data_IF_695819415096
#
_entry.id   IF_695819415096
#
_cell.length_a   1.000
_cell.length_b   1.000
_cell.length_c   1.000
_cell.angle_alpha   90.00
_cell.angle_beta   90.00
_cell.angle_gamma   90.00
#
_symmetry.space_group_name_H-M   'P 1'
#
loop_
_entity.id
_entity.type
_entity.pdbx_description
1 polymer ?
#
# COMPACT_ATOMS: atom_id res chain seq x y z
N UNK A 1 -23.98 7.13 -2.76
CA UNK A 1 -22.74 7.90 -2.67
C UNK A 1 -22.69 8.94 -3.66
N UNK A 2 -22.62 10.26 -3.31
CA UNK A 2 -22.24 11.07 -4.34
C UNK A 2 -20.79 11.34 -5.12
N UNK A 3 -19.94 11.27 -6.02
CA UNK A 3 -19.06 11.87 -6.40
C UNK A 3 -19.41 12.79 -7.57
N UNK A 4 -19.39 14.01 -7.36
CA UNK A 4 -19.64 14.83 -8.07
C UNK A 4 -17.61 15.42 -8.81
N UNK A 5 -17.86 15.45 -9.85
CA UNK A 5 -16.85 16.18 -11.17
C UNK A 5 -15.60 14.81 -11.17
N UNK A 6 -14.51 15.10 -11.00
CA UNK A 6 -13.53 14.32 -11.54
C UNK A 6 -12.68 13.58 -10.02
N UNK A 7 -12.26 12.68 -10.04
CA UNK A 7 -11.59 12.10 -8.86
C UNK A 7 -10.31 11.41 -9.43
N UNK A 8 -9.43 12.19 -8.99
CA UNK A 8 -7.90 11.73 -9.13
C UNK A 8 -7.70 11.07 -8.73
N UNK A 9 -6.94 9.65 -9.42
CA UNK A 9 -5.71 8.82 -8.59
C UNK A 9 -4.67 8.72 -9.09
N UNK A 10 -3.12 9.29 -8.09
CA UNK A 10 -1.77 9.49 -8.31
C UNK A 10 -1.41 7.83 -7.98
N UNK A 11 -0.61 6.74 -8.97
CA UNK A 11 0.32 6.17 -8.47
C UNK A 11 -0.80 5.07 -9.33
N UNK A 12 -1.69 5.30 -10.15
CA UNK A 12 -2.61 4.54 -10.40
C UNK A 12 -1.83 3.11 -11.16
N UNK A 13 -0.61 3.29 -11.76
CA UNK A 13 -0.85 2.10 -12.16
C UNK A 13 0.06 0.52 -11.46
N UNK A 14 0.61 1.18 -10.36
CA UNK A 14 1.00 0.51 -9.13
C UNK A 14 -0.37 -0.32 -8.55
N UNK A 15 0.16 -1.84 -7.71
CA UNK A 15 -0.68 -2.62 -7.39
C UNK A 15 -1.56 -2.08 -6.93
N UNK A 16 -1.59 -1.17 -5.76
CA UNK A 16 -2.95 -0.61 -4.77
C UNK A 16 -3.64 0.42 -5.85
N UNK A 17 -2.99 0.88 -6.61
CA UNK A 17 -3.65 2.45 -7.44
C UNK A 17 -4.57 1.03 -8.39
N UNK A 18 -4.01 0.02 -9.28
CA UNK A 18 -4.92 -0.48 -9.57
C UNK A 18 -6.30 -0.89 -9.51
N UNK A 19 -6.06 -1.72 -8.15
CA UNK A 19 -7.33 -2.20 -7.63
C UNK A 19 -8.12 -1.10 -6.77
N UNK A 20 -7.69 0.49 -6.50
CA UNK A 20 -8.73 1.63 -6.49
C UNK A 20 -9.29 2.35 -7.64
N UNK A 21 -8.77 1.63 -8.88
CA UNK A 21 -8.80 2.14 -10.07
C UNK A 21 -10.62 1.45 -10.20
N UNK A 22 -10.28 0.10 -10.32
CA UNK A 22 -11.42 -0.91 -10.55
C UNK A 22 -12.28 -0.52 -9.55
N UNK A 23 -12.16 -0.73 -8.52
CA UNK A 23 -13.17 -0.11 -7.68
C UNK A 23 -14.02 1.03 -7.75
N UNK A 24 -13.44 2.04 -7.94
CA UNK A 24 -14.32 3.47 -8.22
C UNK A 24 -14.89 3.55 -9.61
N UNK A 25 -14.41 3.06 -10.54
CA UNK A 25 -15.25 2.35 -12.04
C UNK A 25 -16.06 1.61 -11.85
N UNK A 26 -16.32 0.76 -11.22
CA UNK A 26 -17.24 -0.05 -10.48
C UNK A 26 -18.26 0.40 -9.90
N UNK A 27 -18.17 1.79 -9.26
CA UNK A 27 -19.35 2.77 -8.53
C UNK A 27 -19.36 3.19 -9.44
N UNK A 28 -19.38 3.30 -10.80
CA UNK A 28 -19.47 4.44 -11.57
C UNK A 28 -18.81 5.87 -11.68
N UNK A 29 -17.45 6.16 -11.19
CA UNK A 29 -16.82 7.60 -10.59
C UNK A 29 -16.38 7.53 -11.71
N UNK A 30 -16.42 8.89 -12.17
CA UNK A 30 -14.98 9.64 -13.22
C UNK A 30 -13.94 9.71 -12.80
N UNK A 31 -13.00 8.77 -13.49
CA UNK A 31 -11.35 8.34 -13.03
C UNK A 31 -10.51 9.51 -13.84
N UNK A 32 -9.95 10.37 -13.23
CA UNK A 32 -8.48 10.65 -13.90
C UNK A 32 -7.68 9.63 -12.84
N UNK A 33 -6.78 8.78 -13.76
CA UNK A 33 -5.70 8.06 -13.51
C UNK A 33 -4.82 8.86 -13.82
N UNK A 34 -3.62 8.40 -12.53
CA UNK A 34 -1.87 8.96 -13.49
C UNK A 34 -1.11 8.33 -12.54
N UNK A 35 0.18 8.31 -13.63
CA UNK A 35 1.23 7.61 -13.21
C UNK A 35 2.48 8.43 -14.06
N UNK A 36 3.68 7.83 -13.77
CA UNK A 36 4.82 8.27 -15.12
C UNK A 36 4.38 7.91 -16.25
N UNK A 37 4.73 8.62 -17.52
CA UNK A 37 4.23 8.35 -18.79
C UNK A 37 4.78 7.55 -19.04
N UNK A 38 3.95 7.01 -20.00
CA UNK A 38 3.87 5.22 -20.22
C UNK A 38 3.65 4.93 -22.01
N UNK A 39 4.27 4.20 -22.67
CA UNK A 39 3.65 4.05 -24.06
C UNK A 39 2.30 3.46 -23.82
N UNK A 40 2.18 2.62 -23.48
CA UNK A 40 0.65 1.66 -22.92
C UNK A 40 -0.16 1.96 -22.01
N UNK A 41 -1.27 2.39 -22.25
CA UNK A 41 -2.55 2.93 -21.14
C UNK A 41 -3.70 2.19 -21.29
N UNK A 42 -3.44 1.14 -22.59
CA UNK A 42 -4.91 0.03 -22.87
C UNK A 42 -6.04 -0.29 -22.10
N UNK A 43 -4.95 -0.42 -20.56
CA UNK A 43 -5.66 -1.02 -19.66
C UNK A 43 -6.70 0.20 -18.89
N UNK A 44 -6.19 1.56 -18.65
CA UNK A 44 -7.34 2.15 -18.41
C UNK A 44 -8.27 2.91 -19.53
N UNK A 45 -7.73 2.88 -20.87
CA UNK A 45 -8.39 2.71 -22.30
C UNK A 45 -9.10 1.60 -21.97
N UNK A 46 -8.97 0.74 -21.47
CA UNK A 46 -10.66 -0.55 -21.71
C UNK A 46 -11.25 0.00 -20.73
N UNK A 47 -11.47 0.67 -19.81
CA UNK A 47 -11.92 0.33 -18.64
C UNK A 47 -12.93 2.29 -18.96
N UNK A 48 -12.24 3.31 -19.57
CA UNK A 48 -13.00 4.50 -20.17
C UNK A 48 -12.63 5.26 -18.96
N UNK A 49 -10.95 5.15 -18.52
CA UNK A 49 -10.40 5.77 -17.15
C UNK A 49 -9.63 7.06 -18.60
N UNK A 50 -10.05 7.95 -18.01
CA UNK A 50 -8.75 9.08 -18.50
C UNK A 50 -7.55 9.04 -17.84
N UNK A 51 -5.95 8.76 -18.75
CA UNK A 51 -4.84 8.56 -18.40
C UNK A 51 -4.26 9.93 -18.54
N UNK A 52 -3.44 10.48 -17.53
CA UNK A 52 -2.75 11.55 -18.01
C UNK A 52 -1.13 11.82 -17.16
N UNK A 53 -0.21 11.40 -18.16
CA UNK A 53 0.96 11.25 -17.24
C UNK A 53 1.49 12.05 -16.70
N UNK A 54 2.26 11.82 -15.71
CA UNK A 54 3.08 12.83 -14.64
C UNK A 54 3.78 11.87 -13.95
N UNK A 55 4.66 13.18 -13.65
CA UNK A 55 6.32 12.56 -12.82
C UNK A 55 5.70 13.44 -11.36
N UNK A 56 5.95 12.90 -10.56
CA UNK A 56 5.98 13.72 -8.97
C UNK A 56 7.18 14.11 -8.52
N UNK A 57 8.30 13.97 -9.26
CA UNK A 57 9.23 14.73 -9.21
C UNK A 57 9.39 15.55 -10.43
N UNK A 58 8.59 15.92 -11.44
CA UNK A 58 8.37 16.89 -12.06
C UNK A 58 7.84 17.83 -11.97
N UNK A 59 7.63 18.79 -11.03
CA UNK A 59 6.60 19.81 -11.21
C UNK A 59 5.52 20.48 -12.30
N UNK A 60 6.65 20.70 -13.26
CA UNK A 60 5.90 20.90 -14.46
C UNK A 60 4.61 20.17 -14.77
N UNK A 61 4.95 19.10 -14.68
CA UNK A 61 3.61 17.77 -15.70
C UNK A 61 2.55 17.95 -14.05
N UNK A 62 2.10 18.44 -13.52
CA UNK A 62 1.41 18.43 -12.34
C UNK A 62 0.25 19.06 -12.66
N UNK A 63 0.40 20.46 -12.77
CA UNK A 63 -0.81 21.30 -12.73
C UNK A 63 -1.96 20.69 -13.86
N UNK A 64 -1.60 19.74 -14.77
CA UNK A 64 -2.20 19.48 -15.91
C UNK A 64 -3.42 18.23 -15.36
N UNK A 65 -3.33 17.78 -14.06
CA UNK A 65 -3.97 16.43 -13.43
C UNK A 65 -5.33 17.42 -12.74
N UNK A 66 -5.49 18.48 -12.51
CA UNK A 66 -6.20 19.60 -11.52
C UNK A 66 -6.94 20.12 -12.95
N UNK A 67 -7.06 19.91 -13.98
CA UNK A 67 -7.79 20.80 -15.01
C UNK A 67 -8.98 19.97 -15.25
N UNK A 68 -10.07 21.05 -15.37
CA UNK A 68 -11.42 20.60 -15.57
C UNK A 68 -12.01 20.29 -14.39
N UNK A 69 -11.87 20.51 -13.02
CA UNK A 69 -12.69 20.45 -12.29
C UNK A 69 -12.73 19.09 -11.12
N UNK A 70 -11.38 18.97 -10.30
CA UNK A 70 -10.82 17.81 -9.78
C UNK A 70 -11.70 17.96 -8.15
N UNK A 71 -12.30 16.85 -7.94
CA UNK A 71 -13.55 17.30 -6.74
C UNK A 71 -13.11 16.14 -5.74
N UNK A 72 -12.35 15.38 -5.88
CA UNK A 72 -11.28 14.59 -4.89
C UNK A 72 -10.10 14.09 -5.29
N UNK A 73 -9.75 13.45 -4.67
CA UNK A 73 -8.07 12.98 -4.92
C UNK A 73 -7.55 11.83 -4.11
N UNK A 74 -7.06 10.78 -4.66
CA UNK A 74 -6.60 9.98 -3.76
C UNK A 74 -4.81 9.43 -4.07
N UNK A 75 -4.45 10.10 -3.37
CA UNK A 75 -2.63 9.73 -3.40
C UNK A 75 -2.03 8.53 -3.06
N UNK A 76 -1.38 7.68 -3.97
CA UNK A 76 -1.10 6.39 -3.44
C UNK A 76 0.47 7.01 -4.67
N UNK A 77 0.73 7.98 -5.13
CA UNK A 77 1.89 7.72 -5.79
C UNK A 77 3.22 8.31 -5.16
N UNK A 78 3.62 6.74 -4.71
CA UNK A 78 5.31 6.80 -4.13
C UNK A 78 6.40 5.65 -4.40
N UNK A 79 7.59 5.79 -4.20
CA UNK A 79 8.48 4.39 -4.51
C UNK A 79 7.89 3.52 -2.44
N UNK A 80 7.45 2.21 -3.12
CA UNK A 80 7.37 1.52 -1.89
C UNK A 80 8.94 0.28 -2.42
N UNK A 81 9.68 0.71 -1.30
CA UNK A 81 11.10 -0.43 -1.16
C UNK A 81 11.85 0.64 -0.22
N UNK A 82 11.89 -0.75 0.73
CA UNK A 82 12.59 -0.60 2.02
C UNK A 82 14.04 -0.40 1.59
N UNK A 83 14.77 -1.20 0.21
CA UNK A 83 16.28 -1.04 -0.08
C UNK A 83 16.35 0.14 -0.66
N UNK A 84 15.22 1.31 -1.11
CA UNK A 84 15.91 2.27 -1.55
C UNK A 84 16.21 3.37 -0.50
N UNK A 85 17.76 4.13 -0.66
CA UNK A 85 18.06 5.09 0.42
C UNK A 85 17.06 6.26 0.57
N UNK A 86 17.05 6.84 1.57
CA UNK A 86 15.85 7.82 1.71
C UNK A 86 16.49 9.27 1.07
N UNK A 87 17.39 9.24 0.15
CA UNK A 87 17.54 10.40 -0.50
C UNK A 87 17.03 10.35 -2.05
N UNK A 88 16.76 8.99 -2.77
CA UNK A 88 15.92 8.51 -3.99
C UNK A 88 14.49 8.36 -3.95
N UNK A 89 14.17 8.09 -2.31
CA UNK A 89 13.03 8.35 -1.79
C UNK A 89 12.35 9.57 -2.11
N UNK A 90 12.79 10.89 -1.64
CA UNK A 90 12.77 11.95 -0.88
C UNK A 90 11.65 12.83 -2.23
N UNK A 91 12.40 12.90 -3.28
CA UNK A 91 11.66 13.56 -4.18
C UNK A 91 10.53 13.03 -4.59
N UNK A 92 10.28 11.70 -4.76
CA UNK A 92 8.81 11.26 -5.13
C UNK A 92 7.87 11.23 -3.33
N UNK A 93 8.26 10.44 -2.41
CA UNK A 93 7.62 10.51 -1.43
C UNK A 93 7.44 11.46 -0.26
N UNK A 94 8.14 12.41 -0.65
CA UNK A 94 8.33 13.96 0.24
C UNK A 94 7.80 14.80 -0.72
N UNK A 95 8.97 15.34 -1.33
CA UNK A 95 8.22 16.72 -2.49
C UNK A 95 7.22 16.31 -3.30
N UNK A 96 7.06 15.25 -3.98
CA UNK A 96 5.28 14.66 -4.72
C UNK A 96 4.44 15.07 -3.59
N UNK A 97 4.27 14.82 -2.45
CA UNK A 97 3.40 14.76 -1.18
C UNK A 97 2.88 16.27 -1.42
N UNK A 98 4.20 16.80 -0.94
CA UNK A 98 4.54 18.97 -0.95
C UNK A 98 3.25 19.39 -2.29
N UNK A 99 3.75 19.03 -3.21
CA UNK A 99 3.46 19.43 -4.89
C UNK A 99 1.66 18.75 -5.17
N UNK A 100 1.27 17.84 -4.94
CA UNK A 100 -0.13 17.34 -4.86
C UNK A 100 -0.78 18.06 -4.08
N UNK A 101 -0.79 18.06 -2.90
CA UNK A 101 -1.08 18.34 -1.62
C UNK A 101 -1.33 20.13 -1.42
N UNK A 102 -0.71 21.01 -2.04
CA UNK A 102 -0.58 22.37 -2.64
C UNK A 102 -1.77 22.57 -3.82
N UNK A 103 -1.52 21.78 -4.78
CA UNK A 103 -2.38 21.54 -6.00
C UNK A 103 -3.45 21.48 -5.52
N UNK A 104 -3.84 20.48 -4.83
CA UNK A 104 -5.75 19.82 -4.26
C UNK A 104 -6.06 21.19 -3.45
N UNK A 105 -5.41 21.84 -2.29
CA UNK A 105 -5.79 23.14 -1.81
C UNK A 105 -6.03 24.15 -2.53
N UNK A 106 -5.20 24.50 -3.83
CA UNK A 106 -5.60 25.12 -4.57
C UNK A 106 -6.70 25.33 -5.49
N UNK A 107 -6.55 23.97 -5.92
CA UNK A 107 -7.78 23.62 -6.93
C UNK A 107 -9.35 23.56 -5.66
N UNK A 108 -9.22 23.52 -4.64
CA UNK A 108 -10.25 23.74 -3.58
C UNK A 108 -11.21 22.38 -3.73
N UNK A 109 -10.71 21.38 -3.41
CA UNK A 109 -11.06 20.00 -4.24
C UNK A 109 -11.90 19.86 -2.70
N UNK A 110 -13.02 18.90 -2.36
CA UNK A 110 -13.36 18.83 -1.39
C UNK A 110 -12.88 17.58 -0.49
N UNK A 111 -12.01 16.62 -1.29
CA UNK A 111 -11.37 15.50 -0.47
C UNK A 111 -10.20 15.39 -0.78
N UNK A 112 -9.25 15.41 -0.47
CA UNK A 112 -7.56 14.64 -0.73
C UNK A 112 -7.53 13.42 0.47
N UNK A 113 -7.45 12.15 -0.07
CA UNK A 113 -7.16 10.86 0.50
C UNK A 113 -5.65 10.27 0.61
N UNK A 114 -5.12 10.80 1.91
CA UNK A 114 -3.34 10.45 1.54
C UNK A 114 -2.99 8.70 1.86
N UNK A 115 -2.70 8.20 1.36
CA UNK A 115 -2.38 6.50 1.37
C UNK A 115 -0.90 6.35 1.46
N UNK A 116 -0.71 6.37 3.31
CA UNK A 116 0.27 6.61 3.74
C UNK A 116 0.97 4.92 3.72
N UNK A 117 1.41 4.54 5.29
CA UNK A 117 1.66 3.29 5.76
C UNK A 117 1.62 3.24 6.96
N UNK A 118 1.57 1.95 7.67
CA UNK A 118 2.49 2.01 9.07
C UNK A 118 3.55 1.91 9.49
N UNK A 119 4.31 1.41 8.00
CA UNK A 119 5.88 1.73 8.42
C UNK A 119 6.47 3.22 8.77
N UNK A 120 5.35 4.17 9.21
CA UNK A 120 5.42 5.17 10.11
C UNK A 120 6.17 5.18 11.23
N UNK A 121 5.39 3.86 12.15
CA UNK A 121 5.54 3.48 13.09
C UNK A 121 6.87 2.56 13.51
N UNK A 122 7.76 2.11 12.45
CA UNK A 122 8.93 1.33 12.80
C UNK A 122 8.81 0.03 13.61
N UNK A 123 9.81 -0.42 13.79
CA UNK A 123 9.52 -1.88 14.57
C UNK A 123 8.91 -1.46 15.62
N UNK A 124 7.89 -1.69 16.42
CA UNK A 124 7.39 -1.33 17.63
C UNK A 124 7.16 -1.99 18.35
N UNK A 125 7.17 -2.10 19.87
CA UNK A 125 7.53 -3.26 20.81
C UNK A 125 5.68 -3.06 21.67
N UNK A 126 5.06 -2.15 21.71
CA UNK A 126 3.80 -2.06 21.82
C UNK A 126 2.94 -2.53 20.99
N UNK A 127 2.08 -3.77 21.04
CA UNK A 127 0.96 -3.56 20.88
C UNK A 127 -0.43 -3.94 21.58
N UNK A 128 -1.51 -3.71 20.50
CA UNK A 128 -1.67 -3.44 18.95
C UNK A 128 -1.18 -1.79 18.99
N UNK A 129 -1.03 -1.81 17.48
CA UNK A 129 -0.51 -0.62 17.29
C UNK A 129 -1.73 0.43 17.04
N UNK A 130 -2.15 1.31 17.88
CA UNK A 130 -2.84 2.58 16.89
C UNK A 130 -2.49 3.66 16.26
N UNK A 131 -3.44 4.46 16.17
CA UNK A 131 -3.05 5.50 15.03
C UNK A 131 -2.46 6.52 16.06
N UNK A 132 -2.59 6.38 17.40
CA UNK A 132 -1.97 7.49 18.56
C UNK A 132 -0.26 6.89 19.06
N UNK A 133 0.10 5.96 18.29
CA UNK A 133 1.30 5.15 18.81
C UNK A 133 2.17 6.37 17.70
N UNK A 134 3.85 6.31 18.40
CA UNK A 134 4.96 6.98 18.08
C UNK A 134 5.29 6.81 16.75
N UNK A 135 5.49 7.68 16.05
CA UNK A 135 5.72 7.64 14.42
C UNK A 135 7.15 7.65 14.29
N UNK A 136 7.86 6.33 15.09
CA UNK A 136 9.41 6.13 14.71
C UNK A 136 10.19 5.38 13.79
N UNK A 137 9.66 5.64 12.63
CA UNK A 137 10.42 4.71 11.85
C UNK A 137 11.58 4.71 11.70
N UNK A 138 12.40 3.92 11.61
CA UNK A 138 14.33 2.85 11.54
C UNK A 138 14.71 2.68 10.47
N UNK A 139 14.02 2.71 9.51
CA UNK A 139 14.26 2.58 8.06
C UNK A 139 14.37 3.78 7.12
N UNK A 140 14.94 3.82 5.56
CA UNK A 140 14.33 4.96 4.95
C UNK A 140 13.30 4.93 4.05
N UNK A 141 12.66 3.82 4.11
CA UNK A 141 11.07 4.14 3.38
C UNK A 141 10.07 4.77 4.84
N UNK A 142 9.98 4.04 5.96
CA UNK A 142 9.05 4.82 6.94
C UNK A 142 9.38 6.34 6.97
N UNK A 143 10.48 6.43 7.20
CA UNK A 143 11.28 7.91 7.43
C UNK A 143 10.43 8.98 6.10
N UNK A 144 10.63 7.79 5.29
CA UNK A 144 9.83 9.06 3.69
C UNK A 144 8.33 9.18 3.80
N UNK A 145 8.17 7.71 4.20
CA UNK A 145 6.24 8.07 4.52
C UNK A 145 5.84 8.95 5.28
N UNK A 146 6.34 9.06 6.40
CA UNK A 146 6.32 9.89 7.91
C UNK A 146 6.48 11.29 7.78
N UNK A 147 7.64 11.63 6.71
CA UNK A 147 7.86 12.96 6.34
C UNK A 147 6.71 13.33 4.88
N UNK A 148 6.15 12.58 4.56
CA UNK A 148 5.61 12.59 3.38
C UNK A 148 4.10 13.17 4.24
N UNK A 149 3.65 12.70 5.18
CA UNK A 149 2.59 12.14 6.30
C UNK A 149 2.80 13.96 7.08
N UNK A 150 3.98 13.87 7.82
CA UNK A 150 3.92 15.59 7.85
C UNK A 150 3.37 16.83 7.52
N UNK A 151 3.73 16.50 5.76
CA UNK A 151 3.38 17.76 5.39
C UNK A 151 1.95 17.35 5.14
N UNK A 152 1.22 16.37 4.87
CA UNK A 152 -0.37 16.08 5.04
C UNK A 152 -1.15 16.86 6.36
N UNK A 153 -0.27 16.51 7.43
CA UNK A 153 -1.02 17.73 8.75
C UNK A 153 -0.79 18.57 8.61
N UNK A 154 0.55 19.27 7.91
CA UNK A 154 0.57 20.56 8.33
C UNK A 154 -0.33 21.37 7.01
N UNK A 155 -0.72 20.40 5.94
CA UNK A 155 -2.25 21.14 5.12
C UNK A 155 -3.09 21.31 5.22
N UNK A 156 -3.35 20.10 6.48
CA UNK A 156 -5.17 20.15 7.27
C UNK A 156 -4.91 21.28 7.88
N UNK A 157 -4.03 22.17 8.46
CA UNK A 157 -3.98 23.37 9.34
C UNK A 157 -4.25 24.60 8.71
N UNK A 158 -4.00 24.26 7.15
CA UNK A 158 -3.81 25.41 6.45
C UNK A 158 -5.08 25.43 5.38
N UNK A 159 -6.32 23.91 5.90
CA UNK A 159 -7.18 24.25 5.53
C UNK A 159 -8.17 22.99 4.17
N UNK A 160 -6.75 22.26 3.49
CA UNK A 160 -6.77 21.44 2.92
C UNK A 160 -8.09 20.00 3.44
N UNK A 161 -9.17 19.56 3.31
CA UNK A 161 -10.20 18.58 3.68
C UNK A 161 -9.80 17.39 3.96
N UNK A 162 -8.21 17.23 3.91
CA UNK A 162 -7.52 16.14 4.22
C UNK A 162 -7.79 14.61 5.07
N UNK A 163 -7.57 13.65 4.54
CA UNK A 163 -8.10 12.53 5.64
C UNK A 163 -6.30 11.29 5.44
N UNK A 164 -6.02 10.89 6.88
CA UNK A 164 -4.50 9.42 6.29
C UNK A 164 -4.53 8.33 6.36
N UNK A 165 -4.46 7.64 5.53
CA UNK A 165 -4.59 5.93 5.93
C UNK A 165 -3.29 5.48 6.09
N UNK A 166 -3.03 4.25 7.15
CA UNK A 166 -1.74 3.64 6.95
C UNK A 166 -2.03 2.19 7.12
N UNK A 167 -2.45 1.84 5.53
CA UNK A 167 -2.21 0.00 5.33
C UNK A 167 -1.15 -0.58 6.24
N UNK A 168 -1.02 -1.31 6.57
CA UNK A 168 -0.36 -2.70 7.13
C UNK A 168 0.44 -3.46 5.41
N UNK A 169 0.92 -4.47 5.93
CA UNK A 169 0.95 -5.36 4.76
C UNK A 169 -0.05 -5.44 3.69
N UNK A 170 0.09 -5.02 2.64
CA UNK A 170 -1.28 -5.47 1.59
C UNK A 170 -0.46 -6.32 0.92
N UNK A 171 -1.61 -6.81 0.54
CA UNK A 171 -1.25 -8.39 -0.35
C UNK A 171 -2.76 -8.30 -1.21
N UNK A 172 -2.48 -9.48 -2.01
CA UNK A 172 -3.98 -9.60 -2.92
C UNK A 172 -3.41 -9.89 -4.21
N UNK A 173 -4.74 -10.10 -5.41
CA UNK A 173 -3.98 -10.21 -6.90
C UNK A 173 -3.51 -9.58 -7.53
N UNK A 174 -2.25 -9.90 -8.11
CA UNK A 174 -1.33 -9.22 -8.89
C UNK A 174 0.00 -8.62 -7.89
N UNK A 175 -0.29 -8.74 -6.81
CA UNK A 175 0.95 -8.24 -5.72
C UNK A 175 2.13 -8.89 -6.08
N UNK A 176 2.95 -8.07 -6.84
CA UNK A 176 4.59 -8.32 -7.01
C UNK A 176 5.96 -7.83 -6.62
N UNK A 177 5.38 -6.78 -5.38
CA UNK A 177 6.35 -6.12 -4.35
C UNK A 177 5.77 -6.00 -3.07
N UNK A 178 6.88 -5.69 -2.37
CA UNK A 178 6.75 -5.85 -0.68
C UNK A 178 6.34 -7.22 -0.17
N UNK A 179 6.03 -6.95 1.10
CA UNK A 179 5.90 -8.43 1.82
C UNK A 179 4.98 -9.15 1.46
N UNK A 180 3.94 -8.47 0.78
CA UNK A 180 2.67 -9.59 0.07
C UNK A 180 2.92 -9.86 -0.82
N UNK A 181 3.78 -9.89 -1.60
CA UNK A 181 4.36 -11.04 -2.48
C UNK A 181 4.51 -12.24 -2.21
N UNK A 182 5.15 -12.00 -1.19
CA UNK A 182 5.36 -13.56 -0.55
C UNK A 182 4.04 -14.72 -0.37
N UNK A 183 3.12 -13.83 -0.12
CA UNK A 183 1.57 -14.59 -0.26
C UNK A 183 1.18 -14.46 -1.36
N UNK A 184 1.74 -14.45 -2.59
CA UNK A 184 0.87 -14.60 -4.43
C UNK A 184 1.82 -15.38 -4.54
N UNK A 185 3.34 -15.85 -4.02
CA UNK A 185 4.09 -17.05 -4.54
C UNK A 185 5.01 -17.52 -3.23
N UNK A 186 3.60 -18.42 -2.67
CA UNK A 186 4.45 -19.35 -1.30
C UNK A 186 5.24 -20.42 -1.77
N UNK A 187 4.93 -20.84 -3.04
CA UNK A 187 6.03 -22.00 -3.78
C UNK A 187 7.62 -21.77 -3.73
N UNK A 188 7.44 -20.53 -3.46
CA UNK A 188 8.88 -20.03 -3.50
C UNK A 188 9.66 -19.70 -2.38
N UNK A 189 8.63 -19.94 -1.54
CA UNK A 189 9.30 -19.84 0.20
C UNK A 189 9.48 -21.41 0.61
N UNK A 190 10.81 -21.35 1.14
CA UNK A 190 11.38 -22.90 1.52
C UNK A 190 11.84 -22.94 2.93
N UNK A 191 11.30 -21.46 3.75
CA UNK A 191 12.08 -21.66 5.14
C UNK A 191 10.92 -20.67 5.68
N UNK A 192 11.25 -20.30 6.92
CA UNK A 192 10.36 -19.43 7.89
C UNK A 192 11.46 -19.22 8.72
N UNK A 193 11.14 -17.58 8.80
CA UNK A 193 11.99 -16.65 9.25
C UNK A 193 12.06 -16.90 10.76
N UNK A 194 13.28 -16.73 11.94
CA UNK A 194 13.24 -16.55 12.61
C UNK A 194 12.63 -18.14 13.48
N UNK A 195 11.42 -17.71 14.79
CA UNK A 195 11.01 -18.85 14.88
C UNK A 195 9.20 -19.17 14.33
N UNK A 196 8.99 -17.94 13.75
CA UNK A 196 7.86 -17.58 13.31
C UNK A 196 6.92 -17.40 13.86
N UNK A 197 6.83 -17.25 15.01
CA UNK A 197 5.62 -16.65 15.88
C UNK A 197 5.29 -15.48 15.90
N UNK A 198 6.29 -14.49 15.64
CA UNK A 198 6.12 -12.91 15.57
C UNK A 198 4.16 -12.80 14.79
N UNK A 199 3.44 -12.87 15.54
CA UNK A 199 2.14 -12.14 14.68
C UNK A 199 2.62 -10.65 13.66
N UNK A 200 1.51 -10.86 12.65
CA UNK A 200 1.66 -10.09 11.37
C UNK A 200 0.51 -9.44 11.38
N UNK A 201 0.15 -8.34 11.34
CA UNK A 201 -1.77 -7.61 10.48
C UNK A 201 -1.02 -7.38 9.13
N UNK A 202 -1.98 -7.79 8.62
CA UNK A 202 -2.20 -8.22 6.94
C UNK A 202 -3.21 -7.48 6.32
N UNK A 203 -3.46 -7.12 5.19
CA UNK A 203 -4.67 -6.32 4.90
C UNK A 203 -4.94 -6.80 3.06
N UNK A 204 -6.41 -6.79 2.23
CA UNK A 204 -6.35 -7.35 0.91
C UNK A 204 -6.34 -5.38 0.12
N UNK A 205 -5.63 -5.73 -0.57
CA UNK A 205 -5.65 -4.39 -1.69
C UNK A 205 -7.16 -4.05 -1.76
N UNK A 206 -8.19 -4.93 -1.99
CA UNK A 206 -9.29 -4.97 -2.46
C UNK A 206 -10.12 -4.11 -1.24
N UNK A 207 -10.02 -3.96 0.06
CA UNK A 207 -10.36 -3.58 1.00
C UNK A 207 -9.31 -2.13 1.32
N UNK A 208 -8.56 -2.15 1.29
CA UNK A 208 -7.77 -0.83 1.20
C UNK A 208 -8.49 0.20 0.04
N UNK A 209 -8.67 -0.59 -0.95
CA UNK A 209 -9.46 0.67 -1.87
C UNK A 209 -11.09 1.25 -1.23
N UNK A 210 -11.67 0.16 -0.89
CA UNK A 210 -12.67 0.19 -0.48
C UNK A 210 -12.94 1.29 0.97
N UNK A 211 -12.41 0.92 1.81
CA UNK A 211 -11.57 1.47 2.98
C UNK A 211 -11.46 2.98 3.17
N UNK A 212 -10.58 3.70 2.03
CA UNK A 212 -10.23 4.79 1.33
C UNK A 212 -11.44 5.41 0.65
N UNK A 213 -11.80 4.78 0.12
CA UNK A 213 -13.48 5.38 -0.67
C UNK A 213 -14.54 5.32 0.61
N UNK A 214 -14.64 4.45 1.38
CA UNK A 214 -15.81 4.94 2.18
C UNK A 214 -15.44 5.97 3.31
N UNK A 215 -14.11 6.35 4.04
CA UNK A 215 -13.18 7.33 4.36
C UNK A 215 -13.84 8.41 4.44
N UNK A 216 -13.53 8.72 2.35
CA UNK A 216 -13.33 9.70 1.28
C UNK A 216 -14.95 10.62 1.73
N UNK A 217 -15.86 9.85 1.78
CA UNK A 217 -17.55 10.60 2.36
C UNK A 217 -18.19 10.97 3.73
N UNK A 218 -16.87 10.62 4.33
CA UNK A 218 -16.87 10.95 6.35
C UNK A 218 -16.30 12.46 6.40
N UNK A 219 -17.29 13.27 6.59
CA UNK A 219 -16.62 14.48 7.27
C UNK A 219 -15.86 14.46 8.39
N UNK A 220 -16.60 13.19 9.36
CA UNK A 220 -16.37 13.32 10.48
C UNK A 220 -14.18 12.58 10.15
N UNK A 221 -14.43 11.99 9.34
CA UNK A 221 -12.78 11.18 8.60
C UNK A 221 -11.60 12.59 8.29
N UNK A 222 -12.18 13.75 8.37
CA UNK A 222 -11.31 14.98 7.99
C UNK A 222 -10.45 15.18 9.08
N UNK A 223 -8.85 15.01 8.97
CA UNK A 223 -8.20 16.12 10.17
C UNK A 223 -7.59 14.72 10.67
N UNK A 224 -8.38 13.43 10.34
CA UNK A 224 -7.95 12.21 10.84
C UNK A 224 -7.05 11.11 10.35
N UNK A 225 -6.83 10.31 10.82
CA UNK A 225 -5.80 9.03 10.85
C UNK A 225 -6.16 7.67 10.93
N UNK A 226 -6.34 6.83 10.10
CA UNK A 226 -6.70 5.57 9.74
C UNK A 226 -5.79 4.70 9.57
N UNK A 227 -5.59 3.46 10.47
CA UNK A 227 -5.10 2.22 10.32
C UNK A 227 -5.63 1.40 9.70
N UNK A 228 -5.41 0.23 7.97
CA UNK A 228 -6.03 -0.48 7.61
C UNK A 228 -5.38 -2.04 7.80
N UNK A 229 -6.34 -2.57 8.23
CA UNK A 229 -5.69 -3.89 8.46
C UNK A 229 -7.06 -4.49 8.61
N UNK A 230 -6.92 -5.80 8.23
CA UNK A 230 -7.97 -7.15 8.48
C UNK A 230 -8.16 -7.21 9.73
N UNK A 231 -9.21 -8.23 10.83
CA UNK A 231 -9.09 -8.82 11.54
C UNK A 231 -8.24 -9.90 12.08
N UNK A 232 -7.65 -10.13 10.93
CA UNK A 232 -6.78 -11.48 11.66
C UNK A 232 -5.32 -11.07 11.57
N UNK A 233 -4.85 -11.89 12.79
CA UNK A 233 -3.38 -11.45 13.03
C UNK A 233 -2.68 -12.97 13.17
N UNK A 234 -2.46 -13.59 12.07
CA UNK A 234 -1.75 -15.08 11.93
C UNK A 234 -0.04 -14.61 12.41
N UNK A 235 0.42 -15.95 13.08
CA UNK A 235 1.62 -15.63 13.08
C UNK A 235 2.55 -15.49 11.84
N UNK A 236 3.76 -15.33 11.74
CA UNK A 236 4.71 -15.90 10.19
C UNK A 236 4.28 -17.01 9.88
N UNK A 237 5.15 -18.28 10.93
CA UNK A 237 4.58 -19.58 10.69
C UNK A 237 2.79 -19.90 10.06
N UNK A 238 2.10 -19.16 10.71
CA UNK A 238 0.70 -19.42 10.44
C UNK A 238 0.79 -19.24 8.95
N UNK A 239 0.65 -17.77 8.54
CA UNK A 239 0.33 -17.06 7.70
C UNK A 239 1.32 -17.98 6.15
N UNK A 240 2.69 -18.12 6.05
CA UNK A 240 3.31 -18.79 5.33
C UNK A 240 2.60 -20.41 5.11
N UNK A 241 1.99 -20.54 5.96
CA UNK A 241 1.22 -22.06 6.28
C UNK A 241 0.30 -22.13 5.19
N UNK A 242 -0.57 -21.40 5.67
CA UNK A 242 -2.14 -20.93 5.18
C UNK A 242 -1.80 -20.57 3.74
N UNK A 243 -0.73 -19.82 3.32
CA UNK A 243 -0.55 -19.56 1.81
C UNK A 243 0.09 -20.63 1.26
N UNK A 244 0.70 -21.35 1.33
CA UNK A 244 1.07 -22.81 1.09
C UNK A 244 -0.21 -23.70 0.46
N UNK A 245 -0.54 -23.60 1.23
CA UNK A 245 -1.72 -24.55 1.57
C UNK A 245 -2.76 -24.17 0.70
N UNK A 246 -3.41 -22.90 0.29
CA UNK A 246 -4.28 -22.61 -0.63
C UNK A 246 -3.81 -22.62 -2.01
N UNK A 247 -2.26 -22.18 -1.93
CA UNK A 247 -1.54 -22.65 -3.45
C UNK A 247 -1.64 -24.10 -3.94
N UNK A 248 -1.65 -24.83 -2.72
CA UNK A 248 -1.28 -26.37 -3.13
C UNK A 248 0.15 -26.60 -3.04
N UNK A 249 0.68 -25.98 -2.11
CA UNK A 249 2.27 -25.97 -2.03
C UNK A 249 2.48 -26.66 -0.74
N UNK A 250 3.40 -27.44 -0.81
CA UNK A 250 3.99 -27.67 0.88
C UNK A 250 4.48 -26.51 1.96
N UNK A 251 4.13 -26.37 2.74
CA UNK A 251 4.09 -25.66 3.48
C UNK A 251 5.64 -25.55 3.86
N UNK A 252 6.50 -24.70 4.23
CA UNK A 252 7.92 -24.60 5.12
C UNK A 252 7.48 -25.06 6.52
N UNK A 253 8.75 -26.04 6.74
CA UNK A 253 9.13 -26.36 8.04
C UNK A 253 10.78 -26.35 8.29
N UNK A 254 11.18 -25.34 7.67
CA UNK A 254 13.13 -25.10 8.40
C UNK A 254 12.89 -23.32 8.53
N UNK A 255 13.17 -23.59 9.84
CA UNK A 255 13.39 -22.45 10.57
C UNK A 255 14.66 -22.02 10.15
N UNK A 256 14.65 -20.41 9.93
CA UNK A 256 16.10 -19.98 9.58
C UNK A 256 16.28 -18.92 10.82
N UNK A 257 17.58 -18.68 11.33
CA UNK A 257 17.84 -17.75 12.63
C UNK A 257 17.58 -16.23 11.81
N UNK A 258 17.10 -15.25 12.58
CA UNK A 258 16.81 -14.04 11.44
C UNK A 258 18.23 -13.65 11.23
N UNK A 259 19.47 -13.54 11.77
CA UNK A 259 20.86 -13.47 11.62
C UNK A 259 21.35 -13.84 10.56
N UNK A 260 20.68 -15.37 10.20
CA UNK A 260 21.03 -15.74 8.83
C UNK A 260 20.30 -15.63 7.89
N UNK A 261 19.01 -14.92 7.77
CA UNK A 261 17.95 -14.40 7.01
C UNK A 261 18.55 -12.62 6.61
N UNK A 262 18.99 -12.26 7.65
CA UNK A 262 19.54 -10.94 7.64
C UNK A 262 20.99 -10.61 6.57
N UNK A 263 21.91 -11.67 6.93
CA UNK A 263 23.12 -12.14 6.04
C UNK A 263 22.60 -12.07 4.55
N UNK A 264 21.33 -13.16 4.32
CA UNK A 264 21.30 -13.12 2.79
C UNK A 264 20.82 -11.61 2.28
N UNK A 265 19.68 -11.63 3.04
CA UNK A 265 19.17 -9.92 2.71
C UNK A 265 20.19 -9.01 2.21
N UNK A 266 21.21 -9.18 3.08
CA UNK A 266 22.32 -7.78 2.83
C UNK A 266 23.14 -8.60 1.66
N UNK A 267 23.56 -9.51 1.38
CA UNK A 267 23.96 -10.31 0.28
C UNK A 267 23.28 -9.82 -1.26
N UNK A 268 21.71 -10.42 -1.16
CA UNK A 268 20.89 -9.94 -1.96
C UNK A 268 20.84 -8.64 -2.44
N UNK A 269 20.87 -7.72 -1.53
CA UNK A 269 20.76 -5.97 -1.25
C UNK A 269 22.03 -5.71 -2.50
N UNK A 270 23.65 -6.26 -1.87
CA UNK A 270 24.52 -6.11 -2.81
C UNK A 270 24.74 -6.03 -4.08
N UNK A 271 24.21 -7.94 -4.54
CA UNK A 271 24.21 -8.71 -5.45
C UNK A 271 23.38 -7.59 -6.34
N UNK A 272 22.13 -7.37 -5.98
CA UNK A 272 20.70 -6.25 -6.80
C UNK A 272 21.08 -5.28 -6.85
N UNK A 273 21.84 -4.34 -6.21
CA UNK A 273 22.46 -3.38 -6.17
C UNK A 273 23.76 -3.19 -7.59
N UNK A 274 24.28 -4.08 -7.80
CA UNK A 274 25.40 -4.00 -8.61
C UNK A 274 24.56 -4.36 -9.88
N UNK A 275 23.54 -5.09 -10.44
CA UNK A 275 22.69 -5.41 -11.30
C UNK A 275 21.59 -4.58 -11.61
N UNK A 276 21.36 -3.14 -10.71
CA UNK A 276 20.90 -2.04 -10.88
C UNK A 276 19.15 -2.53 -10.81
N UNK A 277 18.67 -3.96 -9.80
CA UNK A 277 17.70 -4.57 -9.52
C UNK A 277 17.20 -3.98 -8.00
N UNK A 278 15.92 -4.31 -7.80
CA UNK A 278 15.55 -4.33 -6.03
C UNK A 278 15.79 -6.00 -5.87
N UNK A 279 16.14 -6.02 -4.33
CA UNK A 279 16.16 -7.37 -4.22
C UNK A 279 15.29 -8.06 -3.50
N UNK A 280 15.03 -8.88 -3.70
CA UNK A 280 14.17 -10.33 -3.76
C UNK A 280 13.74 -10.14 -2.26
N UNK A 281 14.97 -9.98 -1.44
CA UNK A 281 14.58 -10.41 -0.01
C UNK A 281 15.26 -8.83 0.48
N UNK A 282 14.40 -8.01 1.28
CA UNK A 282 14.98 -6.46 2.02
C UNK A 282 15.44 -6.12 3.08
N UNK A 283 16.66 -6.14 3.56
CA UNK A 283 17.26 -6.28 4.52
C UNK A 283 16.44 -5.05 5.88
N UNK A 284 16.17 -4.47 5.18
CA UNK A 284 15.30 -3.32 6.36
C UNK A 284 14.10 -3.88 6.70
N UNK A 285 12.73 -4.51 5.90
CA UNK A 285 11.95 -5.34 5.82
C UNK A 285 11.81 -6.83 6.96
N UNK A 286 13.02 -7.27 6.92
CA UNK A 286 13.42 -8.73 7.40
C UNK A 286 13.48 -7.93 9.09
N UNK A 287 14.02 -6.59 9.59
CA UNK A 287 13.87 -5.81 11.17
C UNK A 287 12.49 -6.09 11.41
N UNK A 288 11.00 -5.97 10.46
CA UNK A 288 9.49 -6.11 11.49
C UNK A 288 9.43 -7.43 11.47
N UNK A 289 9.97 -8.19 10.96
CA UNK A 289 10.07 -9.84 11.33
C UNK A 289 10.48 -10.32 13.23
N UNK A 290 10.88 -9.28 13.72
CA UNK A 290 11.49 -9.52 15.00
C UNK A 290 11.09 -9.19 16.43
N UNK A 291 9.40 -8.54 16.25
CA UNK A 291 8.18 -8.27 16.76
C UNK A 291 7.25 -8.83 16.70
N UNK A 292 6.46 -8.83 16.99
CA UNK A 292 4.94 -8.63 17.05
C UNK A 292 4.00 -7.60 15.85
N UNK A 293 4.01 -7.09 14.84
CA UNK A 293 3.69 -5.99 14.40
C UNK A 293 1.85 -6.30 14.08
N UNK A 294 0.69 -5.92 15.60
CA UNK A 294 -0.43 -6.23 15.78
C UNK A 294 -0.72 -4.52 15.18
N UNK A 295 -1.49 -4.01 14.40
CA UNK A 295 -2.14 -3.16 14.06
C UNK A 295 -3.59 -2.90 14.41
N UNK A 296 -3.92 -2.27 15.31
CA UNK A 296 -5.29 -1.60 15.79
C UNK A 296 -6.07 -1.30 14.49
N UNK A 297 -7.68 -1.22 13.88
CA UNK A 297 -8.58 -1.21 13.03
C UNK A 297 -9.62 -0.91 13.38
N UNK A 298 -9.80 -0.70 14.94
CA UNK A 298 -11.08 0.06 15.70
C UNK A 298 -11.48 0.98 15.15
N UNK A 299 -10.38 2.10 14.96
CA UNK A 299 -10.96 3.44 14.51
C UNK A 299 -11.66 3.73 13.17
N UNK A 300 -11.31 2.74 11.94
CA UNK A 300 -12.27 2.43 11.17
C UNK A 300 -13.18 1.40 10.49
N UNK A 301 -13.38 0.87 11.98
CA UNK A 301 -14.18 -0.47 12.28
C UNK A 301 -15.36 0.23 13.10
N UNK A 302 -14.98 1.66 13.88
CA UNK A 302 -16.51 2.94 14.60
C UNK A 302 -16.40 3.66 12.85
N UNK A 303 -16.05 4.11 12.28
CA UNK A 303 -16.46 4.73 10.77
C UNK A 303 -18.08 4.09 10.49
N UNK A 304 -18.05 3.11 10.35
CA UNK A 304 -19.15 1.44 10.00
C UNK A 304 -18.63 0.68 9.22
N UNK A 305 -17.23 1.05 8.45
CA UNK A 305 -16.69 -0.25 7.72
C UNK A 305 -16.73 -1.30 7.96
N UNK A 306 -16.72 -2.54 7.36
CA UNK A 306 -17.10 -3.68 7.09
C UNK A 306 -15.91 -4.34 6.05
N UNK A 307 -15.11 -4.79 6.74
CA UNK A 307 -13.88 -5.77 5.74
C UNK A 307 -14.64 -7.07 4.86
N UNK A 308 -14.26 -6.84 3.59
CA UNK A 308 -14.57 -7.32 2.56
C UNK A 308 -13.79 -8.75 2.88
N UNK A 309 -12.53 -9.04 3.28
CA UNK A 309 -11.73 -10.10 3.65
C UNK A 309 -11.15 -9.85 5.08
N UNK A 310 -12.49 -10.56 5.82
CA UNK A 310 -11.42 -10.21 7.07
C UNK A 310 -11.01 -11.37 7.57
N UNK A 311 -11.11 -12.36 7.04
CA UNK A 311 -10.24 -13.69 7.62
C UNK A 311 -9.01 -13.89 6.76
N UNK A 312 -8.20 -13.83 6.91
CA UNK A 312 -6.57 -14.50 6.04
C UNK A 312 -7.09 -15.64 5.25
N UNK A 313 -7.14 -16.49 6.03
CA UNK A 313 -7.51 -17.82 5.58
C UNK A 313 -8.06 -18.08 4.26
N UNK A 314 -9.51 -17.75 4.59
CA UNK A 314 -10.62 -17.41 3.79
C UNK A 314 -10.02 -16.67 2.49
N UNK A 315 -9.42 -15.68 3.03
CA UNK A 315 -9.04 -14.42 1.77
C UNK A 315 -7.61 -14.96 0.39
N UNK A 316 -6.99 -15.84 1.63
CA UNK A 316 -5.63 -16.86 0.54
C UNK A 316 -6.77 -17.76 -0.65
N UNK A 317 -7.96 -18.55 0.25
CA UNK A 317 -8.33 -19.50 -0.98
C UNK A 317 -8.49 -18.74 -2.11
N UNK A 318 -9.65 -17.66 -1.88
CA UNK A 318 -10.09 -16.71 -3.02
C UNK A 318 -8.81 -16.55 -3.92
N UNK A 319 -7.73 -16.01 -3.41
CA UNK A 319 -7.11 -15.16 -4.53
C UNK A 319 -5.96 -16.41 -4.53
N UNK A 320 -5.66 -17.97 -4.15
CA UNK A 320 -5.50 -18.41 -5.13
C UNK A 320 -6.55 -19.30 -6.46
N UNK A 321 -7.69 -19.47 -5.65
CA UNK A 321 -8.67 -19.18 -6.97
C UNK A 321 -8.53 -18.09 -7.97
N UNK A 322 -8.14 -17.17 -8.02
CA UNK A 322 -7.82 -16.18 -8.42
C UNK A 322 -6.90 -16.32 -9.68
N UNK A 323 -6.01 -16.75 -8.88
CA UNK A 323 -4.36 -17.04 -9.75
C UNK A 323 -4.53 -18.61 -10.91
N UNK A 324 -5.41 -19.76 -10.32
CA UNK A 324 -5.89 -20.33 -11.06
C UNK A 324 -6.75 -20.18 -12.23
N UNK A 325 -7.84 -19.28 -11.96
CA UNK A 325 -8.57 -18.63 -13.14
C UNK A 325 -8.28 -17.94 -13.99
N UNK A 326 -7.02 -16.96 -13.40
CA UNK A 326 -6.37 -16.37 -14.73
C UNK A 326 -5.42 -17.07 -15.10
N UNK A 327 -4.59 -17.90 -14.64
CA UNK A 327 -3.81 -18.68 -15.85
C UNK A 327 -4.31 -19.56 -16.56
N UNK A 328 -5.58 -20.14 -16.46
CA UNK A 328 -6.34 -20.62 -17.47
C UNK A 328 -6.81 -19.74 -18.65
N UNK A 329 -7.14 -18.76 -18.16
CA UNK A 329 -7.44 -17.67 -19.77
C UNK A 329 -6.48 -17.01 -20.17
N UNK A 330 -4.92 -17.10 -19.75
CA UNK A 330 -3.74 -17.14 -20.43
C UNK A 330 -3.33 -18.29 -21.52
N UNK A 331 -4.09 -19.13 -21.06
CA UNK A 331 -3.45 -20.31 -21.85
C UNK A 331 -4.32 -20.64 -22.88
N UNK A 332 -5.32 -20.38 -22.94
CA UNK A 332 -6.66 -19.80 -24.05
C UNK A 332 -6.31 -18.76 -25.16
#
# INVERSE_FOLDING_TARGET
MDFEGITLVTGAAGFMGKHLVEHLVALGVRVRATARPRKNTSYFDSMGVEFVGADLTKPETLPALFDGGVDRVFHLGAICNFSTPYKKLYPTNVLGVDRITQLALDAGVRRYVHVGSTAVYGPYRGTPLTEDAPRNPQDSYGRSKRDGEDIVWQRIQEGLPAIITRPCTVYGPGCNDGAGKAFSRPTSITAIPGNGRQALSNVRAEDVAAAVVHLSHLDEAVGEAFNIADDSHPTIEEALTIAAMAFGAKPPKLHLPLAIVKAFARLDGFISGMKGRIPDLEYDAVRYLSTDYVVDNARLKNTGYRFIYPDFEESMKQMAEWYRSSAQVRSL
#
